data_IF_153286305515
#
_entry.id   IF_153286305515
#
_cell.length_a   1.000
_cell.length_b   1.000
_cell.length_c   1.000
_cell.angle_alpha   90.00
_cell.angle_beta   90.00
_cell.angle_gamma   90.00
#
_symmetry.space_group_name_H-M   'P 1'
#
loop_
_entity.id
_entity.type
_entity.pdbx_description
1 polymer ?
#
# COMPACT_ATOMS: atom_id res chain seq x y z
N UNK A 1 -9.02 11.87 24.19
CA UNK A 1 -7.56 12.56 23.43
C UNK A 1 -7.72 13.21 22.16
N UNK A 2 -9.06 13.90 21.89
CA UNK A 2 -9.47 14.76 20.31
C UNK A 2 -9.33 16.40 20.59
N UNK A 3 -8.36 16.65 21.29
CA UNK A 3 -8.68 17.91 21.68
C UNK A 3 -7.61 18.79 20.83
N UNK A 4 -6.62 18.53 19.90
CA UNK A 4 -5.56 19.57 19.64
C UNK A 4 -5.94 20.16 18.35
N UNK A 5 -6.72 19.59 17.82
CA UNK A 5 -6.68 20.73 16.01
C UNK A 5 -7.69 21.74 16.02
N UNK A 6 -8.22 21.83 16.69
CA UNK A 6 -9.06 23.27 16.95
C UNK A 6 -8.82 24.52 17.01
N UNK A 7 -7.66 24.40 17.37
CA UNK A 7 -7.22 25.95 18.43
C UNK A 7 -6.06 26.39 17.03
N UNK A 8 -6.05 26.37 15.87
CA UNK A 8 -5.31 26.61 15.40
C UNK A 8 -5.55 27.37 13.87
N UNK A 9 -6.87 28.19 14.15
CA UNK A 9 -7.91 28.88 13.34
C UNK A 9 -8.79 29.19 13.87
N UNK A 10 -8.31 31.04 14.22
CA UNK A 10 -8.93 32.15 15.34
C UNK A 10 -8.28 33.39 14.90
N UNK A 11 -8.30 33.87 13.67
CA UNK A 11 -8.24 34.96 13.79
C UNK A 11 -7.36 36.07 14.12
N UNK A 12 -6.89 37.21 12.70
CA UNK A 12 -6.78 38.57 12.93
C UNK A 12 -5.27 39.43 12.69
N UNK A 13 -5.45 39.98 11.79
CA UNK A 13 -5.26 41.53 10.80
C UNK A 13 -3.69 40.80 10.37
N UNK A 14 -4.32 41.29 8.69
CA UNK A 14 -3.46 41.29 7.59
C UNK A 14 -2.49 42.44 7.79
N UNK A 15 -0.97 42.38 7.04
CA UNK A 15 0.00 43.46 6.80
C UNK A 15 0.04 43.82 5.42
N UNK A 16 0.21 44.95 5.21
CA UNK A 16 0.29 45.76 4.01
C UNK A 16 1.68 44.75 3.02
N UNK A 17 1.21 45.07 1.79
CA UNK A 17 1.90 45.04 0.41
C UNK A 17 3.38 45.59 0.94
N UNK A 18 4.62 44.20 0.87
CA UNK A 18 5.80 44.79 0.77
C UNK A 18 6.45 44.16 -0.85
N UNK A 19 7.07 44.88 -1.59
CA UNK A 19 7.37 44.32 -2.53
C UNK A 19 8.00 43.14 -2.75
N UNK A 20 7.87 42.20 -3.03
CA UNK A 20 8.88 40.73 -3.33
C UNK A 20 10.19 41.25 -3.80
N UNK A 21 11.12 40.28 -3.70
CA UNK A 21 12.28 40.41 -4.47
C UNK A 21 12.21 39.69 -5.53
N UNK A 22 12.55 40.17 -6.69
CA UNK A 22 12.52 39.72 -7.75
C UNK A 22 13.35 38.03 -8.20
N UNK A 23 13.41 37.01 -8.08
CA UNK A 23 13.80 35.72 -8.06
C UNK A 23 12.99 34.31 -7.58
N UNK A 24 11.89 34.67 -8.42
CA UNK A 24 10.73 33.38 -8.22
C UNK A 24 11.76 32.18 -9.77
N UNK A 25 12.06 31.27 -9.62
CA UNK A 25 12.29 30.59 -10.84
C UNK A 25 10.83 30.39 -11.78
N UNK A 26 11.23 30.36 -12.65
CA UNK A 26 10.08 29.85 -13.73
C UNK A 26 9.62 28.52 -13.14
N UNK A 27 8.12 28.08 -13.76
CA UNK A 27 7.58 26.70 -13.39
C UNK A 27 7.89 26.13 -13.95
N UNK A 28 9.12 25.70 -14.79
CA UNK A 28 10.03 24.89 -15.44
C UNK A 28 11.07 24.72 -14.26
N UNK A 29 11.91 25.24 -14.20
CA UNK A 29 12.71 24.91 -13.40
C UNK A 29 11.57 24.55 -11.89
N UNK A 30 10.89 24.75 -11.69
CA UNK A 30 10.23 23.73 -10.39
C UNK A 30 9.64 22.08 -10.77
N UNK A 31 9.56 22.34 -12.10
CA UNK A 31 9.58 20.85 -12.59
C UNK A 31 10.48 19.76 -12.28
N UNK A 32 11.93 20.43 -13.10
CA UNK A 32 12.95 19.47 -13.07
C UNK A 32 13.60 19.50 -11.34
N UNK A 33 12.90 19.13 -10.72
CA UNK A 33 13.67 18.97 -8.99
C UNK A 33 12.65 17.54 -8.23
N UNK A 34 11.51 17.73 -8.57
CA UNK A 34 10.81 16.73 -7.63
C UNK A 34 10.05 15.35 -8.53
N UNK A 35 10.96 14.95 -9.16
CA UNK A 35 10.67 13.36 -9.74
C UNK A 35 11.19 12.77 -8.89
N UNK A 36 10.42 11.28 -8.25
CA UNK A 36 11.17 10.54 -7.70
C UNK A 36 12.20 9.95 -8.58
N UNK A 37 13.31 9.31 -7.88
CA UNK A 37 14.94 8.69 -8.87
C UNK A 37 14.83 7.51 -8.61
N UNK A 38 15.11 6.90 -10.02
CA UNK A 38 15.25 5.82 -9.84
C UNK A 38 15.90 5.26 -8.95
N UNK A 39 15.76 3.87 -8.22
CA UNK A 39 16.14 2.75 -6.75
C UNK A 39 16.52 1.75 -7.66
N UNK A 40 17.48 1.26 -7.62
CA UNK A 40 17.52 -0.04 -8.12
C UNK A 40 17.60 -0.81 -6.99
N UNK A 41 17.66 -0.49 -6.13
CA UNK A 41 17.05 -1.70 -4.86
C UNK A 41 15.74 -1.62 -4.52
N UNK A 42 14.51 -0.74 -4.85
CA UNK A 42 13.20 -0.70 -4.93
C UNK A 42 12.71 -2.26 -5.10
N UNK A 43 12.83 -2.58 -6.24
CA UNK A 43 11.92 -3.76 -6.76
C UNK A 43 12.75 -5.16 -5.70
N UNK A 44 13.70 -4.84 -5.72
CA UNK A 44 14.46 -6.17 -5.09
C UNK A 44 14.18 -6.04 -3.15
N UNK A 45 13.44 -4.68 -2.70
CA UNK A 45 12.68 -4.72 -1.53
C UNK A 45 11.01 -4.97 -1.57
N UNK A 46 10.34 -4.24 -2.56
CA UNK A 46 9.18 -4.93 -2.78
C UNK A 46 8.99 -6.50 -2.53
N UNK A 47 9.86 -7.07 -3.38
CA UNK A 47 9.88 -8.84 -3.32
C UNK A 47 9.94 -9.50 -2.25
N UNK A 48 11.23 -8.93 -1.25
CA UNK A 48 11.28 -9.64 0.18
C UNK A 48 10.01 -9.29 1.29
N UNK A 49 9.51 -8.00 0.47
CA UNK A 49 8.29 -7.61 1.34
C UNK A 49 7.09 -8.73 0.79
N UNK A 50 7.19 -9.45 -0.11
CA UNK A 50 6.21 -9.94 -0.70
C UNK A 50 6.46 -11.39 0.25
N UNK A 51 8.01 -11.74 0.64
CA UNK A 51 7.70 -13.46 1.34
C UNK A 51 8.05 -13.11 2.24
N UNK A 52 7.89 -11.94 3.01
CA UNK A 52 7.48 -11.76 4.53
C UNK A 52 6.29 -11.84 4.84
N UNK A 53 5.59 -11.20 3.80
CA UNK A 53 3.61 -11.26 3.69
C UNK A 53 3.22 -12.54 3.30
N UNK A 54 4.01 -13.34 2.42
CA UNK A 54 3.39 -15.10 2.25
C UNK A 54 3.73 -15.95 3.57
N UNK A 55 5.12 -15.55 4.17
CA UNK A 55 5.31 -16.25 5.16
C UNK A 55 4.67 -16.08 6.70
N UNK A 56 3.98 -14.87 6.70
CA UNK A 56 3.02 -14.04 7.89
C UNK A 56 1.92 -14.92 7.86
N UNK A 57 1.60 -14.98 6.43
CA UNK A 57 -0.06 -15.17 6.28
C UNK A 57 -0.03 -16.75 5.91
N UNK A 58 1.36 -17.74 5.62
CA UNK A 58 1.41 -19.09 5.97
C UNK A 58 1.03 -19.51 7.52
N UNK A 59 1.94 -18.64 8.01
CA UNK A 59 1.65 -18.71 9.88
C UNK A 59 0.15 -19.01 10.42
N UNK A 60 -0.19 -18.33 10.24
CA UNK A 60 -1.65 -17.86 10.42
C UNK A 60 -2.32 -18.84 10.13
N UNK A 61 -2.53 -19.12 8.89
CA UNK A 61 -2.73 -20.85 8.63
C UNK A 61 -2.84 -22.05 9.37
N UNK A 62 -1.22 -21.99 9.86
CA UNK A 62 -0.46 -23.24 10.33
C UNK A 62 -1.60 -23.08 11.53
N UNK A 63 -1.26 -21.87 12.37
CA UNK A 63 -2.08 -21.83 14.06
C UNK A 63 -3.53 -22.11 13.71
N UNK A 64 -4.35 -21.86 12.78
CA UNK A 64 -5.68 -21.99 12.65
C UNK A 64 -6.00 -23.56 12.38
N UNK A 65 -5.29 -23.93 11.88
CA UNK A 65 -5.26 -25.65 11.71
C UNK A 65 -5.01 -26.17 12.97
N UNK A 66 -3.89 -26.29 13.30
CA UNK A 66 -4.07 -26.72 14.79
C UNK A 66 -4.98 -25.94 15.72
N UNK A 67 -6.26 -25.21 15.36
CA UNK A 67 -6.67 -24.68 16.27
C UNK A 67 -6.59 -23.50 17.11
N UNK A 68 -5.92 -22.91 17.01
CA UNK A 68 -4.51 -22.22 18.09
C UNK A 68 -5.53 -20.36 17.55
N UNK A 69 -6.53 -20.59 17.74
CA UNK A 69 -7.52 -18.78 17.47
C UNK A 69 -7.26 -18.06 18.17
N UNK A 70 -6.53 -18.32 19.51
CA UNK A 70 -6.12 -17.20 20.53
C UNK A 70 -5.31 -15.99 19.87
N UNK A 71 -4.17 -16.73 18.84
CA UNK A 71 -3.30 -15.65 18.56
C UNK A 71 -3.79 -15.12 16.97
N UNK A 72 -4.40 -15.70 16.17
CA UNK A 72 -5.03 -15.30 14.89
C UNK A 72 -5.19 -14.06 14.64
N UNK A 73 -6.41 -13.20 15.99
CA UNK A 73 -6.33 -11.68 15.95
C UNK A 73 -4.96 -10.64 15.73
N UNK A 74 -4.03 -11.40 16.53
CA UNK A 74 -2.96 -9.94 16.89
C UNK A 74 -2.37 -10.79 15.37
N UNK A 75 -1.83 -11.57 14.89
CA UNK A 75 -0.94 -12.33 13.69
C UNK A 75 -1.82 -11.07 12.53
N UNK A 76 -3.33 -11.55 12.16
CA UNK A 76 -3.34 -10.73 11.38
C UNK A 76 -3.39 -9.15 11.23
N UNK A 77 -3.48 -8.93 12.48
CA UNK A 77 -2.49 -7.37 12.72
C UNK A 77 -1.36 -7.06 12.36
N UNK A 78 -0.44 -8.15 12.97
CA UNK A 78 0.79 -8.11 12.32
C UNK A 78 0.87 -7.88 10.88
N UNK A 79 0.37 -8.84 10.09
CA UNK A 79 0.33 -9.01 8.59
C UNK A 79 -0.36 -7.50 8.09
N UNK A 80 -1.25 -7.57 8.74
CA UNK A 80 -1.91 -5.92 7.99
C UNK A 80 -0.68 -4.85 8.02
N UNK A 81 -0.15 -4.41 9.33
CA UNK A 81 0.85 -3.53 9.20
C UNK A 81 2.21 -3.38 8.12
N UNK A 82 2.52 -5.07 8.12
CA UNK A 82 3.28 -5.23 6.99
C UNK A 82 2.92 -5.00 5.51
N UNK A 83 1.51 -4.89 5.35
CA UNK A 83 0.73 -5.23 4.28
C UNK A 83 0.88 -3.64 3.68
N UNK A 84 0.30 -2.61 4.85
CA UNK A 84 0.54 -1.39 4.57
C UNK A 84 1.88 -0.62 4.25
N UNK A 85 2.54 -0.99 4.70
CA UNK A 85 4.17 -0.90 4.72
C UNK A 85 4.11 -1.02 3.38
N UNK A 86 4.37 -2.10 2.90
CA UNK A 86 4.93 -2.74 1.19
C UNK A 86 3.83 -1.99 0.27
N UNK A 87 2.12 -1.43 0.58
CA UNK A 87 1.35 -1.19 -0.13
C UNK A 87 2.27 0.85 -0.52
N UNK A 88 2.36 1.28 0.91
CA UNK A 88 2.69 2.57 0.68
C UNK A 88 4.00 3.00 -0.17
N UNK A 89 5.52 1.66 0.10
CA UNK A 89 6.22 2.02 -0.58
C UNK A 89 5.52 1.69 -2.01
N UNK A 90 5.03 1.11 -2.47
CA UNK A 90 4.64 0.64 -3.83
C UNK A 90 4.15 1.60 -4.38
N UNK A 91 2.89 2.34 -3.82
CA UNK A 91 2.36 3.61 -4.15
C UNK A 91 3.01 4.65 -4.30
N UNK A 92 3.93 5.32 -3.20
CA UNK A 92 4.69 6.51 -3.17
C UNK A 92 5.97 6.44 -4.12
N UNK A 93 6.52 5.26 -4.04
CA UNK A 93 7.98 5.13 -4.79
C UNK A 93 7.54 4.72 -6.33
N UNK A 94 6.64 3.17 -6.19
CA UNK A 94 6.87 2.30 -7.58
C UNK A 94 6.10 3.36 -8.21
N UNK A 95 4.77 3.52 -8.12
CA UNK A 95 3.34 3.77 -9.15
C UNK A 95 3.75 5.55 -9.72
N UNK A 96 4.40 5.86 -8.43
CA UNK A 96 5.14 7.35 -9.36
C UNK A 96 6.16 7.91 -9.72
N UNK A 97 6.74 6.70 -9.72
CA UNK A 97 7.85 6.47 -10.89
C UNK A 97 7.73 6.40 -11.68
N UNK A 98 7.22 5.20 -11.89
CA UNK A 98 6.83 4.69 -13.39
C UNK A 98 5.38 5.55 -14.15
N UNK A 99 4.68 6.02 -13.55
CA UNK A 99 3.64 7.39 -13.99
C UNK A 99 4.45 8.52 -15.05
N UNK A 100 5.31 9.05 -13.77
CA UNK A 100 6.43 9.85 -14.64
C UNK A 100 7.59 9.22 -15.44
N UNK A 101 7.42 8.15 -15.38
CA UNK A 101 8.60 7.98 -16.72
C UNK A 101 7.73 7.88 -18.20
N UNK A 102 6.41 7.40 -17.59
CA UNK A 102 5.83 6.89 -19.17
C UNK A 102 5.02 8.53 -19.52
N UNK A 103 5.45 9.53 -19.11
CA UNK A 103 4.56 10.66 -19.17
C UNK A 103 4.54 10.81 -20.98
N UNK A 104 3.37 10.98 -21.26
CA UNK A 104 3.31 10.73 -22.75
C UNK A 104 3.41 9.83 -23.61
N UNK A 105 3.20 9.21 -23.18
CA UNK A 105 2.65 7.33 -23.20
C UNK A 105 1.32 7.58 -23.06
N UNK A 106 -0.65 7.67 -23.20
CA UNK A 106 -1.63 7.60 -22.93
C UNK A 106 -2.11 6.06 -22.42
N UNK A 107 -1.13 5.09 -23.31
CA UNK A 107 -1.49 3.98 -23.53
C UNK A 107 -0.96 2.90 -22.47
N UNK A 108 0.04 3.45 -22.71
CA UNK A 108 1.07 2.48 -20.81
C UNK A 108 0.19 3.42 -19.59
N UNK A 109 0.47 4.88 -19.67
CA UNK A 109 -0.61 5.02 -18.66
C UNK A 109 -1.75 4.95 -18.08
N UNK A 110 -2.66 4.67 -19.00
CA UNK A 110 -4.29 4.24 -18.66
C UNK A 110 -3.50 2.62 -18.35
N UNK A 111 -3.07 1.76 -19.00
CA UNK A 111 -2.01 0.29 -18.10
C UNK A 111 -1.96 0.22 -16.95
N UNK A 112 -1.50 1.07 -16.33
CA UNK A 112 -0.01 1.14 -15.15
C UNK A 112 -1.63 1.71 -14.02
N UNK A 113 -2.45 2.84 -14.42
CA UNK A 113 -3.68 3.27 -13.92
C UNK A 113 -3.93 1.83 -13.86
N UNK A 114 -4.39 0.87 -14.70
CA UNK A 114 -5.94 -0.67 -14.82
C UNK A 114 -4.98 -1.39 -13.14
N UNK A 115 -3.52 -1.47 -13.44
CA UNK A 115 -3.14 -2.03 -12.34
C UNK A 115 -3.00 -1.71 -10.88
N UNK A 116 -2.99 -0.40 -10.50
CA UNK A 116 -3.03 0.56 -9.49
C UNK A 116 -4.67 0.16 -8.77
N UNK A 117 -5.80 0.55 -9.96
CA UNK A 117 -6.60 0.44 -9.31
C UNK A 117 -7.41 -1.16 -8.68
N UNK A 118 -6.44 -1.95 -9.85
CA UNK A 118 -6.72 -3.45 -9.36
C UNK A 118 -6.27 -4.13 -7.92
N UNK A 119 -5.27 -3.78 -7.85
CA UNK A 119 -3.66 -4.19 -6.38
C UNK A 119 -4.59 -3.33 -5.32
N UNK A 120 -5.28 -1.99 -5.71
CA UNK A 120 -5.79 -1.29 -4.25
C UNK A 120 -7.22 -1.99 -4.08
N UNK A 121 -8.20 -3.26 -4.81
CA UNK A 121 -9.73 -3.73 -4.44
C UNK A 121 -8.81 -4.97 -3.83
N UNK A 122 -7.62 -5.41 -4.38
CA UNK A 122 -7.02 -6.58 -3.20
C UNK A 122 -6.90 -6.33 -1.76
N UNK A 123 -6.22 -5.21 -2.00
CA UNK A 123 -5.51 -4.71 -0.24
C UNK A 123 -6.72 -4.33 0.38
N UNK A 124 -8.20 -3.78 0.09
CA UNK A 124 -9.38 -3.40 0.56
C UNK A 124 -9.64 -4.57 1.18
N UNK A 125 -9.70 -6.05 0.30
CA UNK A 125 -10.27 -6.87 0.62
C UNK A 125 -9.63 -8.19 1.69
N UNK A 126 -8.43 -7.78 1.91
CA UNK A 126 -7.17 -8.32 2.91
C UNK A 126 -7.79 -7.33 4.37
N UNK A 127 -7.64 -6.01 4.25
CA UNK A 127 -8.06 -5.11 5.55
C UNK A 127 -8.94 -5.49 5.95
N UNK A 128 -10.50 -6.04 4.99
CA UNK A 128 -11.45 -6.50 5.70
C UNK A 128 -11.53 -7.57 6.33
N UNK A 129 -10.78 -8.49 5.70
CA UNK A 129 -10.63 -10.03 6.07
C UNK A 129 -10.43 -9.69 7.71
N UNK A 130 -9.25 -8.46 8.11
CA UNK A 130 -8.09 -8.85 8.95
C UNK A 130 -9.45 -7.91 9.85
N UNK A 131 -10.15 -7.30 9.52
CA UNK A 131 -11.55 -6.34 10.55
C UNK A 131 -12.52 -7.18 11.03
N UNK A 132 -12.40 -8.06 10.11
CA UNK A 132 -13.76 -9.52 10.64
C UNK A 132 -13.51 -9.91 11.42
N UNK A 133 -12.05 -10.80 11.67
CA UNK A 133 -11.73 -11.53 12.42
C UNK A 133 -10.87 -11.11 13.92
N UNK A 134 -10.77 -9.75 14.18
CA UNK A 134 -10.12 -8.88 15.07
C UNK A 134 -11.70 -9.15 16.67
N UNK A 135 -11.80 -11.12 16.34
CA UNK A 135 -12.28 -11.35 17.56
C UNK A 135 -12.27 -11.74 18.51
N UNK A 136 -12.65 -11.74 20.07
CA UNK A 136 -12.03 -11.97 21.42
C UNK A 136 -12.06 -13.27 21.58
N UNK A 137 -13.49 -13.96 20.87
CA UNK A 137 -13.23 -15.79 20.90
C UNK A 137 -13.83 -16.13 19.87
N UNK A 138 -13.38 -17.47 19.31
CA UNK A 138 -14.01 -18.10 17.82
C UNK A 138 -14.51 -19.20 18.69
N UNK A 139 -15.86 -19.58 18.22
CA UNK A 139 -16.73 -20.49 18.24
C UNK A 139 -16.75 -21.33 16.39
N UNK A 140 -17.24 -22.57 17.01
CA UNK A 140 -16.71 -23.14 15.62
C UNK A 140 -17.24 -22.83 14.41
N UNK A 141 -18.44 -22.24 14.58
CA UNK A 141 -18.70 -21.14 13.27
C UNK A 141 -17.98 -20.23 12.99
N UNK A 142 -17.59 -19.50 13.29
CA UNK A 142 -16.64 -18.51 13.46
C UNK A 142 -15.21 -19.20 12.97
N UNK A 143 -14.49 -20.06 13.26
CA UNK A 143 -13.57 -20.95 13.17
C UNK A 143 -13.39 -21.63 11.68
N UNK A 144 -14.82 -22.28 11.03
CA UNK A 144 -15.17 -22.54 9.60
C UNK A 144 -15.24 -21.68 8.85
N UNK A 145 -16.06 -20.38 8.81
CA UNK A 145 -15.45 -19.35 7.95
C UNK A 145 -14.54 -18.53 8.03
N UNK A 146 -14.10 -18.60 8.90
CA UNK A 146 -12.15 -18.17 9.17
C UNK A 146 -11.65 -19.05 7.81
N UNK A 147 -11.63 -20.00 8.12
CA UNK A 147 -10.83 -21.15 7.15
C UNK A 147 -11.21 -21.13 5.45
N UNK A 148 -12.59 -20.53 5.02
CA UNK A 148 -13.24 -20.78 4.44
C UNK A 148 -12.72 -19.39 3.55
N UNK A 149 -12.48 -18.16 4.39
CA UNK A 149 -12.23 -16.51 4.09
C UNK A 149 -10.77 -16.58 3.96
N UNK A 150 -10.34 -17.16 4.83
CA UNK A 150 -8.23 -17.61 4.89
C UNK A 150 -8.22 -18.08 3.10
N UNK A 151 -8.62 -19.06 3.19
CA UNK A 151 -8.01 -19.25 1.30
C UNK A 151 -8.62 -18.82 0.35
N UNK A 152 -9.76 -18.63 0.71
CA UNK A 152 -9.98 -16.83 -0.57
C UNK A 152 -8.99 -16.19 -0.61
N UNK A 153 -8.85 -15.39 0.72
CA UNK A 153 -7.62 -14.10 0.86
C UNK A 153 -6.08 -14.43 0.70
N UNK A 154 -5.98 -15.84 0.84
CA UNK A 154 -4.83 -16.13 0.11
C UNK A 154 -4.57 -16.16 -1.38
N UNK A 155 -5.50 -16.80 -1.87
CA UNK A 155 -5.67 -16.88 -3.16
C UNK A 155 -5.62 -15.46 -4.04
N UNK A 156 -6.01 -14.48 -3.52
CA UNK A 156 -5.99 -13.01 -4.11
C UNK A 156 -5.12 -12.50 -3.38
N UNK A 157 -3.95 -12.72 -2.53
CA UNK A 157 -2.61 -12.40 -2.08
C UNK A 157 -1.47 -12.81 -3.16
N UNK A 158 -1.95 -14.42 -3.18
CA UNK A 158 -1.00 -15.15 -3.99
C UNK A 158 -1.04 -14.38 -6.05
N UNK A 159 -2.34 -14.43 -6.36
CA UNK A 159 -2.68 -13.27 -8.03
C UNK A 159 -2.03 -12.60 -7.88
N UNK A 160 -2.56 -11.22 -6.61
CA UNK A 160 -1.11 -10.06 -6.28
C UNK A 160 -0.15 -9.90 -6.62
N UNK A 161 0.56 -11.15 -5.86
CA UNK A 161 2.22 -11.00 -5.98
C UNK A 161 2.50 -11.55 -7.44
N UNK A 162 2.07 -12.58 -7.67
CA UNK A 162 2.65 -12.88 -9.36
C UNK A 162 2.05 -12.06 -10.43
N UNK A 163 1.26 -11.49 -10.69
CA UNK A 163 1.11 -10.19 -11.72
C UNK A 163 1.71 -9.24 -11.20
N UNK A 164 2.15 -8.72 -10.02
CA UNK A 164 3.26 -7.47 -9.96
C UNK A 164 4.32 -7.82 -9.83
N UNK A 165 5.33 -9.20 -9.29
CA UNK A 165 6.06 -9.67 -10.04
C UNK A 165 6.58 -9.92 -11.93
N UNK A 166 5.61 -10.78 -12.00
CA UNK A 166 5.72 -10.76 -13.95
C UNK A 166 5.13 -9.85 -14.89
N UNK A 167 4.65 -8.99 -14.49
CA UNK A 167 4.22 -7.94 -15.33
C UNK A 167 4.11 -6.17 -15.03
N UNK A 168 3.72 -5.91 -13.90
CA UNK A 168 4.01 -4.72 -13.00
C UNK A 168 6.00 -4.26 -13.23
N UNK A 169 6.40 -5.03 -12.29
CA UNK A 169 8.03 -4.84 -11.69
C UNK A 169 8.79 -4.76 -13.27
N UNK A 170 8.79 -5.69 -14.10
CA UNK A 170 9.61 -5.40 -15.77
C UNK A 170 9.47 -4.10 -15.92
N UNK A 171 8.13 -3.04 -15.98
CA UNK A 171 8.06 -1.64 -16.39
C UNK A 171 8.88 -0.32 -15.87
N UNK A 172 9.64 -1.28 -14.31
CA UNK A 172 10.44 -0.61 -13.70
C UNK A 172 11.55 -0.07 -14.68
N UNK A 173 12.08 -1.32 -14.72
CA UNK A 173 13.13 -1.96 -15.33
C UNK A 173 13.47 -1.34 -16.80
N UNK A 174 12.24 -0.58 -17.31
CA UNK A 174 12.16 -0.35 -18.76
C UNK A 174 12.48 0.97 -19.17
N UNK A 175 11.92 1.44 -18.13
CA UNK A 175 12.15 3.08 -17.63
C UNK A 175 14.13 3.64 -17.17
#
# INVERSE_FOLDING_TARGET
>A
MLDFFRKLFGGGQGPRSQALPQGVPPVEQRRAGFGIAYDAGLVPALKRDHADLVKLYGAIGEHAQQGDFQQVPQMLMAFKVHLEGHLIAENVRFYNYVENAMQGDSESTALVRSFRREMNAIARGVVDFVKKYQLSTFDQQAREEFMADYKTVYGLLAQRIEREEASLYPLYSLT
#
